data_IF_839481302832
#
_entry.id   IF_839481302832
#
_cell.length_a   1.000
_cell.length_b   1.000
_cell.length_c   1.000
_cell.angle_alpha   90.00
_cell.angle_beta   90.00
_cell.angle_gamma   90.00
#
_symmetry.space_group_name_H-M   'P 1'
#
loop_
_entity.id
_entity.type
_entity.pdbx_description
1 polymer ?
#
# COMPACT_ATOMS: atom_id res chain seq x y z
N UNK A 1 19.21 1.40 -1.88
CA UNK A 1 19.04 1.84 -3.22
C UNK A 1 18.96 1.11 -4.03
N UNK A 2 17.28 0.20 -5.18
CA UNK A 2 17.74 -0.45 -5.74
C UNK A 2 17.38 0.24 -7.60
N UNK A 3 19.02 0.21 -8.42
CA UNK A 3 19.17 0.67 -9.65
C UNK A 3 18.83 0.40 -10.80
N UNK A 4 17.41 -1.02 -10.64
CA UNK A 4 17.41 -1.61 -11.60
C UNK A 4 16.12 -1.13 -12.32
N UNK A 5 16.12 -1.33 -13.70
CA UNK A 5 15.18 -1.06 -14.69
C UNK A 5 14.01 -2.29 -14.84
N UNK A 6 12.77 -1.80 -13.92
CA UNK A 6 11.85 -2.62 -13.87
C UNK A 6 10.57 -2.93 -14.63
N UNK A 7 10.33 -3.58 -15.09
CA UNK A 7 9.48 -4.28 -15.94
C UNK A 7 8.68 -5.15 -15.70
N UNK A 8 7.45 -4.06 -15.39
CA UNK A 8 6.14 -4.96 -14.69
C UNK A 8 5.09 -5.68 -15.77
N UNK A 9 5.01 -5.17 -16.78
CA UNK A 9 4.37 -5.78 -18.04
C UNK A 9 4.97 -7.10 -18.63
N UNK A 10 6.01 -6.50 -18.82
CA UNK A 10 6.80 -8.34 -18.79
C UNK A 10 8.22 -8.37 -18.53
N UNK A 11 7.95 -8.60 -17.13
CA UNK A 11 9.63 -9.43 -16.23
C UNK A 11 10.41 -10.11 -16.84
N UNK A 12 11.05 -9.97 -16.83
CA UNK A 12 12.86 -10.81 -17.41
C UNK A 12 12.70 -11.83 -15.76
N UNK A 13 11.91 -11.61 -14.78
CA UNK A 13 12.17 -12.72 -13.31
C UNK A 13 11.07 -11.59 -12.50
N UNK A 14 9.91 -12.32 -12.72
CA UNK A 14 8.69 -12.31 -11.81
C UNK A 14 9.01 -12.43 -9.92
N UNK A 15 9.98 -13.43 -10.12
CA UNK A 15 10.26 -13.65 -8.69
C UNK A 15 10.53 -12.11 -7.92
N UNK A 16 11.87 -11.54 -8.21
CA UNK A 16 12.41 -10.95 -8.56
C UNK A 16 11.44 -9.44 -8.30
N UNK A 17 10.60 -8.94 -9.19
CA UNK A 17 9.89 -8.32 -9.49
C UNK A 17 8.78 -8.17 -8.07
N UNK A 18 7.99 -9.54 -7.95
CA UNK A 18 7.31 -9.67 -7.02
C UNK A 18 8.05 -9.33 -5.30
N UNK A 19 9.38 -9.74 -5.56
CA UNK A 19 10.04 -9.24 -4.10
C UNK A 19 10.58 -7.43 -3.81
N UNK A 20 10.40 -7.09 -5.09
CA UNK A 20 10.63 -5.83 -5.09
C UNK A 20 9.56 -4.88 -5.19
N UNK A 21 7.96 -5.13 -4.88
CA UNK A 21 7.38 -4.37 -4.75
C UNK A 21 6.76 -5.08 -3.72
N UNK A 22 6.94 -6.14 -3.03
CA UNK A 22 6.92 -6.61 -0.99
C UNK A 22 7.57 -5.50 -0.59
N UNK A 23 9.09 -5.33 -1.12
CA UNK A 23 9.74 -4.59 -0.14
C UNK A 23 9.46 -3.20 -0.16
N UNK A 24 9.34 -2.85 -1.27
CA UNK A 24 8.43 -1.03 -1.75
C UNK A 24 7.56 -0.97 -0.79
N UNK A 25 6.68 -1.82 -0.98
CA UNK A 25 5.24 -1.31 -0.38
C UNK A 25 5.45 -1.45 0.78
N UNK A 26 6.08 -2.52 1.74
CA UNK A 26 6.15 -2.94 2.75
C UNK A 26 6.91 -1.40 3.77
N UNK A 27 8.33 -0.99 2.95
CA UNK A 27 8.76 0.14 3.48
C UNK A 27 7.75 1.56 3.27
N UNK A 28 6.54 1.46 2.73
CA UNK A 28 5.94 2.96 2.21
C UNK A 28 4.45 2.93 2.71
N UNK A 29 3.95 1.63 2.93
CA UNK A 29 2.57 1.47 3.04
C UNK A 29 2.76 0.80 4.30
N UNK A 30 2.72 1.35 5.52
CA UNK A 30 2.21 0.72 6.86
C UNK A 30 0.77 0.86 7.56
N UNK A 31 -0.10 -0.24 7.95
CA UNK A 31 -0.79 -0.05 8.57
C UNK A 31 -1.23 -0.48 9.62
N UNK A 32 -2.21 0.03 10.79
CA UNK A 32 -1.94 -0.61 12.25
C UNK A 32 -3.66 -0.33 12.39
N UNK A 33 -4.00 -1.31 12.91
CA UNK A 33 -5.68 -1.41 13.32
C UNK A 33 -5.45 -1.29 14.73
N UNK A 34 -6.08 -0.15 15.31
CA UNK A 34 -6.18 -0.46 17.06
C UNK A 34 -5.06 0.17 17.48
N UNK A 35 -4.19 0.36 17.04
CA UNK A 35 -2.47 0.80 17.85
C UNK A 35 -1.76 -0.78 17.45
N UNK A 36 -2.56 -1.72 16.88
CA UNK A 36 -1.08 -2.63 16.44
C UNK A 36 -0.80 -2.53 14.77
N UNK A 37 0.82 -2.70 14.60
CA UNK A 37 1.08 -2.77 13.18
C UNK A 37 0.39 -4.28 12.89
N UNK A 38 0.01 -4.32 11.73
CA UNK A 38 -0.40 -5.15 10.38
C UNK A 38 0.65 -5.80 9.86
N UNK A 39 0.82 -7.09 10.05
CA UNK A 39 1.91 -7.84 9.01
C UNK A 39 1.37 -8.18 7.76
N UNK A 40 1.44 -7.03 6.80
CA UNK A 40 1.02 -7.46 5.52
C UNK A 40 1.49 -8.59 4.90
N UNK A 41 1.03 -9.49 4.13
CA UNK A 41 1.59 -10.46 3.63
C UNK A 41 1.11 -10.31 1.90
N UNK A 42 2.12 -10.09 1.53
CA UNK A 42 2.05 -10.12 0.03
C UNK A 42 1.77 -11.45 -1.12
N UNK A 43 0.60 -10.97 -1.59
CA UNK A 43 -0.79 -12.01 -2.39
C UNK A 43 -0.19 -12.08 -3.96
N UNK A 44 0.12 -11.15 -4.53
CA UNK A 44 0.70 -10.54 -5.79
C UNK A 44 0.73 -9.47 -6.70
N UNK A 45 0.34 -9.29 -8.07
CA UNK A 45 0.26 -7.75 -8.35
C UNK A 45 -0.60 -8.50 -9.83
N UNK A 46 -0.79 -7.62 -10.66
CA UNK A 46 -1.39 -7.32 -12.02
C UNK A 46 -1.46 -6.01 -12.69
N UNK A 47 -1.29 -6.26 -13.88
CA UNK A 47 -1.31 -4.73 -14.66
C UNK A 47 -2.70 -4.93 -15.07
N UNK A 48 -3.28 -3.48 -14.69
CA UNK A 48 -4.69 -3.12 -15.26
C UNK A 48 -4.60 -2.02 -15.92
N UNK A 49 -4.96 -1.71 -17.69
CA UNK A 49 -4.83 -0.64 -18.22
C UNK A 49 -3.30 -0.12 -18.08
N UNK A 50 -3.01 1.13 -17.37
CA UNK A 50 -1.57 1.67 -17.25
C UNK A 50 -0.77 1.78 -15.89
N UNK A 51 -2.11 1.34 -14.55
CA UNK A 51 -1.92 0.55 -13.05
C UNK A 51 -1.14 -0.65 -12.97
N UNK A 52 -0.49 -0.74 -11.79
CA UNK A 52 0.12 -1.58 -11.02
C UNK A 52 -0.64 -2.08 -10.14
N UNK A 53 -1.69 -3.02 -9.99
CA UNK A 53 -2.68 -3.57 -9.08
C UNK A 53 -1.87 -4.44 -8.10
N UNK A 54 -1.41 -4.29 -6.75
CA UNK A 54 -0.98 -5.17 -6.01
C UNK A 54 -1.52 -5.42 -4.42
N UNK A 55 -1.84 -6.28 -4.43
CA UNK A 55 -2.50 -7.18 -3.64
C UNK A 55 -2.04 -7.74 -2.24
N UNK A 56 -2.15 -7.70 -0.46
CA UNK A 56 -1.92 -7.69 0.55
C UNK A 56 -2.93 -7.88 1.62
N UNK A 57 -2.74 -9.20 1.89
CA UNK A 57 -3.55 -9.75 3.15
C UNK A 57 -3.13 -9.76 4.42
N UNK A 58 -3.93 -9.65 5.15
CA UNK A 58 -3.66 -9.74 6.89
C UNK A 58 -4.54 -11.00 7.15
N UNK A 59 -4.20 -11.84 7.95
CA UNK A 59 -5.07 -12.72 9.01
C UNK A 59 -5.18 -12.13 10.65
N UNK A 60 -6.15 -13.00 10.60
CA UNK A 60 -6.54 -12.06 12.43
C UNK A 60 -7.00 -11.62 12.79
N UNK A 61 -7.64 -10.85 12.08
CA UNK A 61 -7.89 -9.31 12.76
C UNK A 61 -9.70 -9.33 12.46
N UNK A 62 -10.30 -9.20 13.99
CA UNK A 62 -11.34 -10.03 14.27
C UNK A 62 -12.62 -8.67 13.94
N UNK A 63 -11.80 -7.59 14.48
CA UNK A 63 -12.65 -6.10 14.73
C UNK A 63 -11.49 -4.98 14.23
N UNK A 64 -12.51 -3.82 13.88
CA UNK A 64 -11.72 -2.74 13.46
C UNK A 64 -12.54 -1.80 14.35
N UNK A 65 -12.03 -0.88 15.04
CA UNK A 65 -12.65 0.28 15.64
C UNK A 65 -11.79 1.77 15.04
N UNK A 66 -10.16 1.36 15.01
CA UNK A 66 -9.03 2.31 14.61
C UNK A 66 -8.38 2.02 13.61
N UNK A 67 -8.45 2.74 12.30
CA UNK A 67 -6.94 2.66 11.79
C UNK A 67 -6.47 3.67 11.05
N UNK A 68 -4.85 3.50 11.48
CA UNK A 68 -3.92 4.56 11.78
C UNK A 68 -3.02 3.47 10.00
N UNK A 69 -2.93 4.58 9.45
CA UNK A 69 -2.68 4.35 8.18
C UNK A 69 -1.40 5.56 7.26
N UNK A 70 0.16 4.64 7.00
CA UNK A 70 1.31 5.75 6.50
C UNK A 70 0.97 5.57 5.41
N UNK A 71 0.93 6.19 4.00
CA UNK A 71 1.07 5.96 2.72
C UNK A 71 2.45 6.94 2.48
N UNK A 72 3.78 6.72 2.07
CA UNK A 72 4.33 7.81 1.51
C UNK A 72 4.78 6.87 -0.39
N UNK A 73 4.00 6.25 -0.25
CA UNK A 73 4.16 5.57 -1.88
C UNK A 73 4.63 6.67 -3.30
N UNK A 74 5.78 6.46 -3.69
CA UNK A 74 6.17 7.07 -4.64
C UNK A 74 6.52 8.68 -4.13
N UNK A 75 6.51 9.01 -3.05
CA UNK A 75 6.88 10.66 -2.87
C UNK A 75 8.17 10.86 -2.74
N UNK A 76 9.49 9.71 -3.10
CA UNK A 76 10.55 10.14 -3.48
C UNK A 76 10.90 10.44 -5.12
N UNK A 77 10.03 10.01 -6.00
CA UNK A 77 10.46 10.25 -7.52
C UNK A 77 9.18 11.33 -7.81
N UNK A 78 8.37 11.52 -6.98
CA UNK A 78 7.10 12.46 -7.85
C UNK A 78 6.90 13.30 -6.06
N UNK A 79 7.20 14.77 -6.31
CA UNK A 79 6.84 15.52 -5.59
C UNK A 79 5.60 15.65 -5.40
N UNK A 80 5.06 16.04 -6.19
CA UNK A 80 3.32 16.42 -6.35
C UNK A 80 2.49 15.23 -5.91
N UNK A 81 2.68 13.80 -5.82
CA UNK A 81 2.21 12.60 -5.28
C UNK A 81 1.04 13.20 -4.71
N UNK A 82 -0.19 12.50 -4.90
CA UNK A 82 -1.25 12.29 -4.08
C UNK A 82 -1.69 11.13 -3.70
N UNK A 83 -1.86 10.15 -3.13
CA UNK A 83 -1.86 9.16 -2.62
C UNK A 83 -3.54 8.85 -1.65
N UNK A 84 -4.75 8.12 -2.68
CA UNK A 84 -5.78 7.88 -2.64
C UNK A 84 -6.26 7.08 -1.51
N UNK A 85 -7.00 7.07 -0.31
CA UNK A 85 -7.68 6.17 -0.02
C UNK A 85 -9.02 5.71 0.78
N UNK A 86 -8.98 4.42 -0.26
CA UNK A 86 -10.38 4.19 0.39
C UNK A 86 -10.33 2.81 1.26
N UNK A 87 -11.25 3.03 2.49
CA UNK A 87 -11.10 2.10 3.77
C UNK A 87 -12.72 1.57 4.18
N UNK A 88 -13.09 0.65 3.66
CA UNK A 88 -14.12 0.02 3.96
C UNK A 88 -14.19 -1.19 5.27
N UNK A 89 -14.75 -0.75 6.22
CA UNK A 89 -15.08 -1.77 7.23
C UNK A 89 -16.77 -2.11 7.44
N UNK A 90 -17.06 -3.47 7.65
CA UNK A 90 -18.30 -3.48 7.84
C UNK A 90 -19.17 -2.88 7.59
N UNK A 91 -19.10 -2.97 5.38
CA UNK A 91 -19.63 -1.72 4.67
C UNK A 91 -20.20 -0.71 4.91
N UNK A 92 -19.00 -0.23 6.03
CA UNK A 92 -19.12 1.77 6.11
C UNK A 92 -17.77 1.89 5.19
N UNK A 93 -17.48 3.16 4.32
CA UNK A 93 -16.77 3.38 3.65
C UNK A 93 -16.42 4.84 4.59
N UNK A 94 -14.77 5.01 4.14
CA UNK A 94 -14.38 5.87 4.72
C UNK A 94 -13.53 6.47 3.38
N UNK A 95 -13.49 7.65 3.01
CA UNK A 95 -12.29 8.15 2.14
C UNK A 95 -11.69 8.97 2.54
N UNK A 96 -9.98 9.14 1.96
CA UNK A 96 -9.49 10.05 2.10
C UNK A 96 -8.58 10.23 1.13
N UNK A 97 -7.07 11.44 1.06
CA UNK A 97 -6.29 11.43 0.64
C UNK A 97 -5.17 12.00 1.52
N UNK A 98 -3.80 11.27 1.11
CA UNK A 98 -2.68 12.07 1.51
C UNK A 98 -1.94 13.24 0.35
N UNK A 99 -1.05 14.18 0.92
CA UNK A 99 -0.30 14.75 -0.03
C UNK A 99 0.93 14.87 0.14
N UNK A 100 2.04 14.52 -0.60
CA UNK A 100 3.39 14.96 -0.14
C UNK A 100 3.81 16.73 0.69
N UNK A 101 4.10 16.86 1.67
CA UNK A 101 4.76 15.71 2.29
C UNK A 101 3.70 15.08 3.42
N UNK A 102 2.60 15.03 3.96
CA UNK A 102 1.45 14.44 4.26
C UNK A 102 1.82 13.22 4.07
N UNK A 103 1.53 12.12 5.00
CA UNK A 103 1.83 10.38 4.80
C UNK A 103 0.56 9.71 5.75
N UNK A 104 0.38 10.81 7.08
CA UNK A 104 -0.19 10.15 8.13
C UNK A 104 -1.62 9.62 7.99
N UNK A 105 -2.76 8.60 7.99
CA UNK A 105 -4.78 9.17 8.47
C UNK A 105 -4.78 8.03 9.42
N UNK A 106 -5.80 8.99 9.87
CA UNK A 106 -6.51 8.19 11.00
C UNK A 106 -7.57 8.21 11.03
N UNK A 107 -8.39 7.15 10.63
CA UNK A 107 -10.10 7.03 10.88
C UNK A 107 -10.53 6.03 12.01
N UNK A 108 -11.69 6.47 12.13
CA UNK A 108 -11.83 5.90 13.53
C UNK A 108 -13.60 5.29 12.31
N UNK A 109 -14.05 4.03 12.60
CA UNK A 109 -15.43 3.04 12.04
C UNK A 109 -16.18 3.40 13.76
#
# INVERSE_FOLDING_TARGET
>A
QYHVQLDLIKPANKTQVNKLINDYIKKHLVVRADGKTLNLTYVGYEIQDDGAWSYFEVKGVNSIKQINIHDDLLYEQHPEQINMLHVIINNQRKSTKVNNPDADVSLNF
#
